data_IF_078107873411
#
_entry.id   IF_078107873411
#
_cell.length_a   1.000
_cell.length_b   1.000
_cell.length_c   1.000
_cell.angle_alpha   90.00
_cell.angle_beta   90.00
_cell.angle_gamma   90.00
#
_symmetry.space_group_name_H-M   'P 1'
#
loop_
_entity.id
_entity.type
_entity.pdbx_description
1 polymer ?
#
# COMPACT_ATOMS: atom_id res chain seq x y z
N UNK A 1 -6.69 12.55 -43.32
CA UNK A 1 -5.13 12.82 -43.03
C UNK A 1 -4.45 11.78 -42.70
N UNK A 2 -2.92 12.50 -43.33
CA UNK A 2 -2.18 11.53 -44.13
C UNK A 2 -1.48 10.32 -43.06
N UNK A 3 -1.42 9.40 -43.08
CA UNK A 3 -0.28 8.34 -42.80
C UNK A 3 1.02 8.03 -43.78
N UNK A 4 2.17 8.28 -43.25
CA UNK A 4 3.42 8.54 -43.94
C UNK A 4 4.71 8.06 -42.90
N UNK A 5 4.78 6.79 -43.35
CA UNK A 5 6.16 6.32 -43.04
C UNK A 5 6.27 5.45 -44.03
N UNK A 6 7.30 5.93 -44.85
CA UNK A 6 8.76 5.46 -45.63
C UNK A 6 10.58 5.45 -45.35
N UNK A 7 10.92 4.93 -44.49
CA UNK A 7 12.64 5.58 -45.14
C UNK A 7 13.20 3.71 -45.04
N UNK A 8 13.18 3.58 -46.28
CA UNK A 8 14.50 2.49 -46.52
C UNK A 8 15.54 3.04 -46.27
N UNK A 9 16.73 2.68 -45.35
CA UNK A 9 17.73 3.20 -45.44
C UNK A 9 18.61 1.54 -45.88
N UNK A 10 18.87 1.67 -46.75
CA UNK A 10 20.23 0.48 -47.63
C UNK A 10 21.76 1.10 -47.27
N UNK A 11 21.98 0.35 -46.38
CA UNK A 11 23.91 0.47 -46.28
C UNK A 11 24.19 -1.04 -46.68
N UNK A 12 25.28 -1.08 -47.45
CA UNK A 12 25.78 -1.71 -48.56
C UNK A 12 26.96 -2.38 -47.56
N UNK A 13 27.56 -3.79 -47.62
CA UNK A 13 29.05 -4.50 -47.17
C UNK A 13 29.97 -3.84 -46.63
N UNK A 14 30.45 -4.23 -45.34
CA UNK A 14 31.99 -4.61 -45.46
C UNK A 14 32.23 -5.62 -44.54
N UNK A 15 32.98 -6.47 -45.66
CA UNK A 15 33.49 -7.58 -44.86
C UNK A 15 34.45 -7.25 -43.56
N UNK A 16 34.28 -7.58 -42.64
CA UNK A 16 34.88 -7.22 -41.13
C UNK A 16 35.28 -8.71 -41.31
N UNK A 17 36.33 -8.47 -41.01
CA UNK A 17 37.76 -10.10 -40.32
C UNK A 17 37.27 -10.69 -39.05
N UNK A 18 36.94 -11.86 -38.88
CA UNK A 18 37.07 -12.54 -37.79
C UNK A 18 38.69 -12.60 -37.13
N UNK A 19 38.35 -11.64 -36.14
CA UNK A 19 39.34 -11.80 -34.92
C UNK A 19 38.65 -12.28 -33.53
N UNK A 20 39.65 -13.22 -33.31
CA UNK A 20 38.60 -13.89 -32.15
C UNK A 20 39.02 -13.42 -31.13
N UNK A 21 38.25 -11.95 -30.24
CA UNK A 21 38.37 -11.36 -29.34
C UNK A 21 37.70 -12.57 -27.79
N UNK A 22 38.05 -13.15 -27.27
CA UNK A 22 38.06 -13.71 -26.00
C UNK A 22 36.95 -12.94 -25.61
N UNK A 23 35.58 -13.07 -25.17
CA UNK A 23 34.52 -13.06 -24.52
C UNK A 23 35.29 -13.37 -22.98
N UNK A 24 35.83 -12.20 -22.13
CA UNK A 24 35.40 -13.05 -21.01
C UNK A 24 34.22 -12.87 -19.98
N UNK A 25 33.18 -13.43 -19.79
CA UNK A 25 32.30 -13.53 -18.79
C UNK A 25 32.94 -12.51 -17.95
N UNK A 26 32.27 -11.49 -17.77
CA UNK A 26 32.29 -10.96 -16.64
C UNK A 26 30.61 -11.24 -15.98
N UNK A 27 31.17 -11.67 -14.43
CA UNK A 27 30.03 -12.21 -13.83
C UNK A 27 29.88 -11.14 -13.36
N UNK A 28 28.51 -10.21 -13.83
CA UNK A 28 28.34 -9.20 -12.75
C UNK A 28 27.18 -9.62 -11.45
N UNK A 29 28.00 -9.53 -10.79
CA UNK A 29 27.55 -10.31 -9.47
C UNK A 29 26.91 -8.72 -9.04
N UNK A 30 26.97 -7.70 -9.20
CA UNK A 30 26.30 -6.08 -9.07
C UNK A 30 24.86 -6.06 -9.03
N UNK A 31 24.58 -6.64 -10.65
CA UNK A 31 23.34 -6.87 -11.45
C UNK A 31 22.23 -7.33 -10.58
N UNK A 32 21.91 -7.85 -9.40
CA UNK A 32 20.93 -7.97 -8.53
C UNK A 32 20.38 -7.27 -7.48
N UNK A 33 21.28 -6.49 -7.02
CA UNK A 33 20.78 -5.29 -5.61
C UNK A 33 19.63 -4.06 -6.33
N UNK A 34 19.20 -3.85 -7.79
CA UNK A 34 18.41 -3.31 -8.38
C UNK A 34 17.46 -3.77 -8.63
N UNK A 35 17.00 -4.91 -8.12
CA UNK A 35 15.52 -5.48 -8.62
C UNK A 35 14.61 -5.44 -8.25
N UNK A 36 14.95 -5.39 -6.67
CA UNK A 36 13.72 -5.51 -6.08
C UNK A 36 13.68 -4.09 -4.57
N UNK A 37 13.26 -3.16 -4.56
CA UNK A 37 13.65 -2.57 -3.70
C UNK A 37 12.57 -3.45 -2.57
N UNK A 38 13.34 -3.27 -1.22
CA UNK A 38 12.23 -3.91 -0.18
C UNK A 38 11.72 -3.16 0.66
N UNK A 39 10.30 -3.29 1.00
CA UNK A 39 9.43 -2.46 1.56
C UNK A 39 9.34 -3.20 3.05
N UNK A 40 9.76 -2.29 3.97
CA UNK A 40 9.66 -2.27 4.93
C UNK A 40 8.41 -1.97 6.08
N UNK A 41 7.77 -2.75 6.86
CA UNK A 41 6.51 -2.27 7.82
C UNK A 41 6.44 -2.96 8.71
N UNK A 42 5.93 -2.63 9.79
CA UNK A 42 5.83 -2.61 11.03
C UNK A 42 4.24 -3.26 11.62
N UNK A 43 4.07 -3.88 10.36
CA UNK A 43 2.71 -5.29 10.93
C UNK A 43 2.41 -5.97 11.58
N UNK A 44 3.82 -6.42 12.70
CA UNK A 44 4.04 -7.21 13.69
C UNK A 44 4.83 -6.38 14.69
N UNK A 45 4.34 -4.88 14.92
CA UNK A 45 4.83 -3.89 16.37
C UNK A 45 6.64 -4.14 15.67
N UNK A 46 7.04 -4.46 15.05
CA UNK A 46 8.49 -4.52 14.87
C UNK A 46 8.55 -4.41 12.89
N UNK A 47 9.78 -3.83 12.99
CA UNK A 47 10.25 -3.63 11.48
C UNK A 47 11.05 -5.30 10.80
N UNK A 48 9.82 -5.13 9.42
CA UNK A 48 10.09 -6.39 8.61
C UNK A 48 9.71 -5.82 7.15
N UNK A 49 10.54 -7.02 6.44
CA UNK A 49 10.48 -7.36 4.71
C UNK A 49 8.88 -7.64 5.21
N UNK A 50 7.80 -6.76 4.12
CA UNK A 50 6.99 -7.22 3.47
C UNK A 50 6.77 -8.73 3.06
N UNK A 51 7.45 -9.49 2.51
CA UNK A 51 8.01 -10.73 2.07
C UNK A 51 7.87 -11.49 3.22
N UNK A 52 8.70 -11.16 4.63
CA UNK A 52 8.41 -12.10 5.78
C UNK A 52 7.45 -12.37 6.28
N UNK A 53 6.61 -11.29 6.11
CA UNK A 53 5.29 -11.00 7.05
C UNK A 53 4.13 -12.22 6.86
N UNK A 54 3.90 -13.03 7.36
CA UNK A 54 2.70 -13.91 7.12
C UNK A 54 1.25 -13.27 7.18
N UNK A 55 0.71 -12.48 6.76
CA UNK A 55 -0.19 -11.82 7.04
C UNK A 55 -0.42 -11.01 5.27
N UNK A 56 -1.53 -10.51 4.89
CA UNK A 56 -2.21 -9.77 3.80
C UNK A 56 -2.11 -8.27 3.89
N UNK A 57 -0.51 -7.41 4.03
CA UNK A 57 -0.33 -6.13 3.99
C UNK A 57 -0.72 -5.60 2.45
N UNK A 58 -1.27 -4.63 2.69
CA UNK A 58 -0.98 -3.56 1.75
C UNK A 58 -0.53 -2.24 2.49
N UNK A 59 0.80 -1.44 1.73
CA UNK A 59 1.35 -0.77 2.03
C UNK A 59 1.61 0.81 0.78
N UNK A 60 1.30 2.02 1.41
CA UNK A 60 1.15 3.19 0.56
C UNK A 60 2.56 3.43 1.07
N UNK A 61 3.65 3.85 0.33
CA UNK A 61 5.19 4.97 1.08
C UNK A 61 4.43 6.28 0.63
N UNK A 62 5.22 7.23 1.40
CA UNK A 62 5.33 8.39 0.97
C UNK A 62 4.86 9.13 -0.24
N UNK A 63 5.61 8.83 -1.34
CA UNK A 63 5.62 9.08 -2.39
C UNK A 63 4.30 8.81 -3.36
N UNK A 64 3.93 7.66 -2.91
CA UNK A 64 2.49 7.31 -3.56
C UNK A 64 1.68 8.35 -3.07
N UNK A 65 1.28 8.24 -1.42
CA UNK A 65 0.43 8.96 -0.77
C UNK A 65 0.42 10.56 -1.52
N UNK A 66 1.78 11.10 -1.59
CA UNK A 66 1.76 12.44 -2.33
C UNK A 66 1.41 12.42 -4.03
N UNK A 67 2.03 11.51 -4.71
CA UNK A 67 1.84 11.17 -6.20
C UNK A 67 0.55 11.25 -6.30
N UNK A 68 -0.35 10.45 -5.32
CA UNK A 68 -2.10 10.48 -5.36
C UNK A 68 -2.83 11.28 -4.83
N UNK A 69 -2.51 12.56 -4.24
CA UNK A 69 -2.90 14.03 -3.14
C UNK A 69 -3.86 12.80 -2.64
N UNK A 70 -3.52 12.32 -1.55
CA UNK A 70 -4.21 11.28 -0.30
C UNK A 70 -4.36 11.97 0.59
N UNK A 71 -6.05 12.75 1.28
CA UNK A 71 -5.97 13.28 2.27
C UNK A 71 -6.74 12.72 3.73
N UNK A 72 -7.16 11.42 3.53
CA UNK A 72 -7.65 11.11 4.65
C UNK A 72 -8.27 9.15 3.85
N UNK A 73 -9.01 8.80 5.05
CA UNK A 73 -9.05 6.75 4.98
C UNK A 73 -9.12 6.81 3.33
N UNK A 74 -10.31 7.40 3.13
CA UNK A 74 -11.16 7.07 1.78
C UNK A 74 -10.13 7.14 0.22
N UNK A 75 -8.99 7.94 0.64
CA UNK A 75 -8.19 7.23 -0.81
C UNK A 75 -7.19 6.22 -0.52
N UNK A 76 -6.76 5.76 -0.06
CA UNK A 76 -6.02 4.56 0.46
C UNK A 76 -7.31 3.33 0.77
N UNK A 77 -8.41 2.94 0.98
CA UNK A 77 -9.32 2.37 1.46
C UNK A 77 -9.91 2.02 0.06
N UNK A 78 -9.91 2.86 -0.87
CA UNK A 78 -10.41 2.34 -2.57
C UNK A 78 -9.65 2.12 -3.38
N UNK A 79 -8.15 2.14 -2.97
CA UNK A 79 -7.52 1.51 -3.48
C UNK A 79 -6.71 0.22 -2.88
N UNK A 80 -7.17 -0.42 -1.41
CA UNK A 80 -6.75 -1.89 -1.08
C UNK A 80 -8.27 -2.79 -1.00
N UNK A 81 -7.88 -3.68 -1.76
CA UNK A 81 -9.04 -4.71 -1.74
C UNK A 81 -9.47 -5.40 -0.99
N UNK A 82 -10.99 -6.21 -0.94
CA UNK A 82 -11.65 -6.89 -0.15
C UNK A 82 -11.82 -5.46 0.81
N UNK A 83 -11.94 -4.36 0.39
CA UNK A 83 -12.46 -3.52 1.67
C UNK A 83 -12.71 -2.27 0.89
N UNK A 84 -14.00 -2.49 1.85
CA UNK A 84 -15.39 -1.91 2.02
C UNK A 84 -15.31 -0.26 3.17
N UNK A 85 -15.79 0.82 2.55
CA UNK A 85 -16.40 2.30 3.72
C UNK A 85 -17.17 2.52 3.53
N UNK A 86 -17.83 3.54 4.53
CA UNK A 86 -18.75 4.88 4.67
C UNK A 86 -18.08 5.25 5.48
N UNK A 87 -18.06 6.41 4.99
CA UNK A 87 -17.87 7.97 5.17
C UNK A 87 -19.12 8.81 6.01
N UNK A 88 -19.11 8.71 7.28
CA UNK A 88 -19.92 9.99 7.88
C UNK A 88 -19.70 11.47 8.04
N UNK A 89 -20.09 12.06 7.27
CA UNK A 89 -19.29 13.72 7.00
C UNK A 89 -19.52 14.40 5.88
N UNK A 90 -19.07 15.28 5.82
CA UNK A 90 -18.85 15.81 4.25
C UNK A 90 -16.96 16.38 4.08
N UNK A 91 -16.31 15.12 2.76
CA UNK A 91 -15.34 15.56 2.59
C UNK A 91 -13.95 15.21 2.83
N UNK A 92 -14.66 13.78 3.91
CA UNK A 92 -13.97 12.63 4.51
C UNK A 92 -13.17 13.03 5.58
N UNK A 93 -13.75 14.11 6.55
CA UNK A 93 -12.93 14.41 7.91
C UNK A 93 -14.51 14.86 8.65
N UNK A 94 -14.35 13.53 9.16
CA UNK A 94 -15.39 12.76 10.28
C UNK A 94 -15.12 11.88 10.69
N UNK A 95 -16.26 10.54 11.15
CA UNK A 95 -15.97 9.22 10.85
C UNK A 95 -16.08 8.61 9.94
N UNK A 96 -14.99 6.94 9.67
CA UNK A 96 -15.40 6.50 8.94
C UNK A 96 -15.51 4.84 9.32
N UNK A 97 -16.59 3.45 9.10
CA UNK A 97 -16.94 2.80 9.45
C UNK A 97 -16.18 2.11 8.29
N UNK A 98 -15.30 1.06 8.58
CA UNK A 98 -14.70 0.45 7.64
C UNK A 98 -15.43 -1.21 7.97
N UNK A 99 -15.06 -1.92 6.34
CA UNK A 99 -15.27 -3.50 6.33
C UNK A 99 -14.41 -4.08 5.48
N UNK A 100 -13.42 -5.13 6.39
CA UNK A 100 -12.74 -5.52 5.33
C UNK A 100 -13.07 -7.14 5.30
N UNK A 101 -13.21 -7.87 4.11
CA UNK A 101 -13.67 -9.25 3.65
C UNK A 101 -15.16 -9.35 4.49
N UNK A 102 -16.07 -8.37 4.38
CA UNK A 102 -17.16 -8.35 5.01
C UNK A 102 -17.61 -8.68 6.26
N UNK A 103 -16.46 -8.47 7.17
CA UNK A 103 -16.51 -7.85 8.52
C UNK A 103 -16.30 -6.72 8.85
N UNK A 104 -17.84 -5.75 9.23
CA UNK A 104 -17.83 -4.47 9.71
C UNK A 104 -17.98 -4.49 11.49
N UNK A 105 -17.90 -3.16 11.91
CA UNK A 105 -18.13 -3.05 13.19
C UNK A 105 -20.27 -2.86 12.96
N UNK A 106 -20.41 -3.19 14.14
CA UNK A 106 -21.91 -3.14 14.00
C UNK A 106 -22.37 -1.40 14.79
N UNK A 107 -22.18 -0.96 13.69
CA UNK A 107 -22.36 0.03 13.91
C UNK A 107 -24.34 0.37 14.12
N UNK A 108 -24.87 -0.18 15.13
CA UNK A 108 -26.73 -0.15 15.82
C UNK A 108 -26.12 1.70 16.83
N UNK A 109 -26.47 2.44 16.22
CA UNK A 109 -27.05 3.65 17.18
C UNK A 109 -25.71 4.57 17.86
N UNK A 110 -25.98 5.69 18.54
CA UNK A 110 -25.08 6.36 19.31
C UNK A 110 -24.46 5.46 20.52
N UNK A 111 -23.67 4.75 20.12
CA UNK A 111 -22.79 3.40 21.08
C UNK A 111 -21.24 3.48 20.96
N UNK A 112 -20.64 4.70 21.25
CA UNK A 112 -19.16 4.18 22.10
C UNK A 112 -18.52 3.40 21.90
N UNK A 113 -19.29 2.59 22.50
CA UNK A 113 -19.26 0.72 23.37
C UNK A 113 -19.19 -0.22 22.29
N UNK A 114 -19.75 0.09 20.91
CA UNK A 114 -19.64 -0.98 20.38
C UNK A 114 -18.55 -1.69 19.91
N UNK A 115 -18.72 -2.95 19.82
CA UNK A 115 -17.44 -4.00 19.62
C UNK A 115 -16.92 -3.16 18.35
N UNK A 116 -15.87 -2.82 17.93
CA UNK A 116 -14.87 -2.66 16.81
C UNK A 116 -14.07 -3.83 16.05
N UNK A 117 -14.58 -4.21 15.23
CA UNK A 117 -13.71 -5.22 14.74
C UNK A 117 -12.58 -4.88 13.85
N UNK A 118 -12.35 -3.46 13.46
CA UNK A 118 -10.99 -3.10 12.85
C UNK A 118 -10.29 -1.91 14.21
N UNK A 119 -9.14 -2.08 13.97
CA UNK A 119 -8.54 -0.76 14.58
C UNK A 119 -7.92 0.01 14.17
N UNK A 120 -7.99 1.14 14.13
CA UNK A 120 -7.19 2.29 13.13
C UNK A 120 -6.04 2.88 14.88
N UNK A 121 -4.41 2.79 14.06
CA UNK A 121 -3.42 2.99 14.68
C UNK A 121 -2.26 4.27 13.68
N UNK A 122 -1.92 5.27 14.62
CA UNK A 122 -0.87 6.47 14.66
C UNK A 122 0.06 6.09 15.70
N UNK A 123 1.06 5.77 15.09
CA UNK A 123 2.23 5.79 15.21
C UNK A 123 2.26 4.94 16.13
N UNK A 124 1.75 3.91 16.42
CA UNK A 124 1.60 2.70 17.42
C UNK A 124 0.34 2.76 18.37
N UNK A 125 -0.38 3.90 18.15
CA UNK A 125 -0.84 4.20 19.10
C UNK A 125 -2.39 4.25 18.71
N UNK A 126 -3.43 3.40 19.42
CA UNK A 126 -5.35 3.61 18.64
C UNK A 126 -5.44 4.68 18.92
N UNK A 127 -6.07 4.93 17.72
CA UNK A 127 -7.16 6.38 17.74
C UNK A 127 -8.14 6.48 17.99
N UNK A 128 -8.77 7.17 18.70
CA UNK A 128 -10.24 6.70 19.40
C UNK A 128 -11.33 6.85 18.21
N UNK A 129 -12.11 5.64 18.59
CA UNK A 129 -13.32 5.51 17.76
C UNK A 129 -14.33 6.65 18.97
N UNK A 130 -15.43 7.29 18.10
CA UNK A 130 -15.88 8.31 18.29
C UNK A 130 -17.50 7.22 18.33
N UNK A 131 -18.37 8.03 18.76
CA UNK A 131 -19.95 7.56 18.76
C UNK A 131 -20.41 6.99 17.38
N UNK A 132 -19.77 7.98 16.21
CA UNK A 132 -20.25 7.76 14.67
C UNK A 132 -19.71 7.01 14.29
N UNK A 133 -18.19 6.26 14.42
CA UNK A 133 -17.19 5.67 13.75
C UNK A 133 -15.83 5.13 14.52
N UNK A 134 -14.91 5.40 13.40
CA UNK A 134 -13.41 5.77 13.96
C UNK A 134 -12.65 7.01 13.44
N UNK A 135 -12.23 7.59 14.33
CA UNK A 135 -12.26 9.10 13.64
C UNK A 135 -11.34 9.09 12.18
N UNK A 136 -11.25 9.54 11.24
CA UNK A 136 -10.55 9.93 9.97
C UNK A 136 -9.70 11.27 10.39
N UNK A 137 -8.49 11.35 11.32
CA UNK A 137 -7.74 11.99 11.14
C UNK A 137 -7.24 12.54 9.54
N UNK A 138 -6.89 13.85 9.10
CA UNK A 138 -6.06 13.79 7.81
C UNK A 138 -5.03 13.64 8.02
N UNK A 139 -4.27 12.86 6.64
CA UNK A 139 -2.77 12.52 6.27
C UNK A 139 -2.06 13.23 5.96
N UNK A 140 -1.67 14.09 7.06
CA UNK A 140 -0.25 14.97 6.50
C UNK A 140 1.52 14.32 7.28
N UNK A 141 2.27 14.61 6.42
CA UNK A 141 3.53 14.19 7.38
C UNK A 141 3.24 12.55 7.78
N UNK A 142 2.91 11.63 6.91
CA UNK A 142 3.38 9.95 7.51
C UNK A 142 4.13 9.42 6.43
N UNK A 143 5.20 8.98 6.98
CA UNK A 143 6.36 8.30 6.39
C UNK A 143 5.50 7.05 5.38
N UNK A 144 4.43 6.05 5.81
CA UNK A 144 3.72 5.09 5.39
C UNK A 144 2.49 4.81 5.86
N UNK A 145 1.21 4.47 4.91
CA UNK A 145 0.12 3.61 5.55
C UNK A 145 0.27 2.15 5.69
N UNK A 146 0.47 1.83 6.24
CA UNK A 146 0.15 0.07 6.12
C UNK A 146 -1.85 -0.29 6.76
N UNK A 147 -2.24 -1.12 5.72
CA UNK A 147 -3.21 -1.43 5.48
C UNK A 147 -3.29 -3.86 5.86
N UNK A 148 -3.56 -4.18 7.14
CA UNK A 148 -3.13 -5.13 8.01
C UNK A 148 -4.77 -5.84 7.52
N UNK A 149 -5.26 -6.65 6.63
CA UNK A 149 -5.88 -7.52 6.43
C UNK A 149 -6.19 -9.17 7.23
N UNK A 150 -7.29 -9.12 8.27
CA UNK A 150 -7.43 -10.07 8.46
C UNK A 150 -6.69 -10.82 10.38
N UNK A 151 -7.23 -11.23 11.18
CA UNK A 151 -7.17 -11.32 12.38
C UNK A 151 -5.67 -11.22 12.45
N UNK A 152 -5.61 -9.95 13.29
CA UNK A 152 -4.01 -9.11 13.66
C UNK A 152 -4.51 -9.40 15.53
N UNK A 153 -5.27 -10.35 16.20
CA UNK A 153 -5.73 -10.12 17.97
C UNK A 153 -4.70 -10.37 18.55
N UNK A 154 -3.30 -10.92 18.16
CA UNK A 154 -2.02 -11.15 18.79
C UNK A 154 -1.06 -10.07 18.94
N UNK A 155 -1.19 -8.73 18.90
CA UNK A 155 -0.37 -7.60 17.88
C UNK A 155 -1.29 -6.43 18.99
N UNK A 156 -2.17 -6.05 18.20
CA UNK A 156 -3.20 -5.40 18.33
C UNK A 156 -4.66 -5.62 19.35
N UNK A 157 -4.94 -6.77 20.06
CA UNK A 157 -6.01 -7.43 20.77
C UNK A 157 -7.22 -6.73 20.30
N UNK A 158 -8.12 -6.68 21.09
CA UNK A 158 -9.84 -6.80 21.38
C UNK A 158 -10.37 -6.77 19.65
N UNK A 159 -9.80 -5.31 18.99
CA UNK A 159 -10.38 -4.80 18.00
C UNK A 159 -9.42 -5.35 16.28
N UNK A 160 -9.62 -6.69 16.59
CA UNK A 160 -8.68 -6.48 15.25
C UNK A 160 -8.81 -8.22 14.86
N UNK A 161 -10.13 -8.15 14.21
CA UNK A 161 -10.56 -9.29 13.81
C UNK A 161 -10.85 -9.25 12.05
N UNK A 162 -10.63 -7.81 11.43
CA UNK A 162 -10.96 -7.85 10.26
C UNK A 162 -9.38 -7.53 9.09
#
# INVERSE_FOLDING_TARGET
MRRGTIIFLTCFSTLFLASSFNVFAQTDDDAMEGLLEEVIVTAQRREQSTMDVPISVMVFSAETIEQNNMKGAADYLLMTPNVNFREDGRGGHGSINISIRGISDLSGGERVQATQAMGFYWDEFSVATIASGTANPPIYDVEAIEVLRGPQGTYFGRNAEG
#
